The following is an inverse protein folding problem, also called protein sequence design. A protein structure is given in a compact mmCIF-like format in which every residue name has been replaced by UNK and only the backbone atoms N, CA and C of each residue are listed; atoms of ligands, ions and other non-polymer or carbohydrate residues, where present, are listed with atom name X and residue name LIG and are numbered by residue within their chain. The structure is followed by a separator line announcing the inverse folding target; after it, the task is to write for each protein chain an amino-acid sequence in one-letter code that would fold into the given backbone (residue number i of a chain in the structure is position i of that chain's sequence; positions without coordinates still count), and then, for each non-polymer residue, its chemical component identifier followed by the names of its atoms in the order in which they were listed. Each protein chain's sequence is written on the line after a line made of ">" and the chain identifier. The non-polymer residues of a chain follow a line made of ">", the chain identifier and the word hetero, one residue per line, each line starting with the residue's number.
data_IF_968804711130
#
_entry.id   IF_968804711130
#
_cell.length_a   1.000
_cell.length_b   1.000
_cell.length_c   1.000
_cell.angle_alpha   90.00
_cell.angle_beta   90.00
_cell.angle_gamma   90.00
#
_symmetry.space_group_name_H-M   'P 1'
#
loop_
_entity.id
_entity.type
_entity.pdbx_description
1 polymer ?
#
# COMPACT_ATOMS: atom_id res chain seq x y z
N UNK A 1 2.47 9.94 -32.65
CA UNK A 1 0.69 9.00 -31.44
C UNK A 1 1.84 9.37 -30.18
N UNK A 2 2.36 10.55 -29.66
CA UNK A 2 2.54 10.54 -28.20
C UNK A 2 1.99 9.74 -26.83
N UNK A 3 2.53 9.23 -26.64
CA UNK A 3 2.75 8.01 -25.26
C UNK A 3 2.82 8.92 -24.27
N UNK A 4 1.82 9.67 -24.08
CA UNK A 4 2.34 11.23 -22.88
C UNK A 4 1.15 10.94 -21.79
N UNK A 5 1.70 10.65 -20.92
CA UNK A 5 1.55 10.95 -19.34
C UNK A 5 0.01 10.14 -18.94
N UNK A 6 -0.84 10.55 -19.18
CA UNK A 6 -1.84 10.26 -18.67
C UNK A 6 -2.52 8.62 -18.90
N UNK A 7 -1.95 8.27 -20.04
CA UNK A 7 -1.83 6.46 -20.45
C UNK A 7 -0.99 5.48 -19.57
N UNK A 8 -0.21 6.34 -19.15
CA UNK A 8 0.79 5.22 -17.94
C UNK A 8 0.40 5.99 -16.45
N UNK A 9 -0.65 7.05 -16.15
CA UNK A 9 -0.87 7.17 -15.02
C UNK A 9 -2.52 6.41 -14.85
N UNK A 10 -3.75 6.21 -15.88
CA UNK A 10 -4.75 4.91 -16.03
C UNK A 10 -4.15 4.20 -16.03
N UNK A 11 -3.09 3.40 -16.50
CA UNK A 11 -2.15 2.58 -16.55
C UNK A 11 -2.05 1.92 -14.50
N UNK A 12 -1.61 2.87 -14.12
CA UNK A 12 -1.15 2.92 -12.73
C UNK A 12 -2.29 2.86 -11.69
N UNK A 13 -3.49 3.55 -11.91
CA UNK A 13 -4.19 3.43 -11.60
C UNK A 13 -5.49 1.88 -11.49
N UNK A 14 -5.54 1.63 -12.71
CA UNK A 14 -5.87 0.10 -13.30
C UNK A 14 -5.29 -0.98 -12.75
N UNK A 15 -4.17 -0.70 -12.50
CA UNK A 15 -2.89 -2.24 -11.94
C UNK A 15 -3.37 -1.96 -10.38
N UNK A 16 -3.50 -0.56 -9.66
CA UNK A 16 -4.03 -0.23 -8.36
C UNK A 16 -4.99 -1.05 -8.07
N UNK A 17 -6.16 -1.01 -8.54
CA UNK A 17 -7.11 -1.24 -8.76
C UNK A 17 -7.86 -2.49 -8.96
N UNK A 18 -6.50 -3.31 -9.85
CA UNK A 18 -6.20 -4.77 -9.93
C UNK A 18 -5.97 -5.53 -8.79
N UNK A 19 -5.03 -4.95 -8.46
CA UNK A 19 -4.34 -5.41 -6.98
C UNK A 19 -5.06 -5.42 -6.01
N UNK A 20 -6.03 -3.96 -5.80
CA UNK A 20 -6.81 -4.36 -4.84
C UNK A 20 -7.92 -5.42 -4.96
N UNK A 21 -8.69 -5.88 -6.01
CA UNK A 21 -9.38 -6.64 -6.15
C UNK A 21 -9.22 -8.04 -5.99
N UNK A 22 -7.92 -8.34 -6.67
CA UNK A 22 -6.93 -9.71 -6.34
C UNK A 22 -6.56 -9.78 -4.89
N UNK A 23 -6.79 -8.71 -4.15
CA UNK A 23 -6.38 -8.94 -2.43
C UNK A 23 -7.71 -9.21 -1.80
N UNK A 24 -8.51 -8.78 -2.54
CA UNK A 24 -9.99 -8.96 -1.65
C UNK A 24 -10.67 -10.40 -2.00
N UNK A 25 -10.14 -10.90 -3.28
CA UNK A 25 -10.42 -12.26 -3.80
C UNK A 25 -9.61 -13.20 -2.91
N UNK A 26 -8.57 -12.74 -3.06
CA UNK A 26 -7.34 -13.74 -2.40
C UNK A 26 -7.99 -13.69 -0.51
N UNK A 27 -8.59 -12.82 0.24
CA UNK A 27 -8.58 -12.46 1.20
C UNK A 27 -9.84 -13.09 1.48
N UNK A 28 -10.55 -13.11 0.96
CA UNK A 28 -12.02 -14.24 0.56
C UNK A 28 -11.74 -16.06 0.37
N UNK A 29 -10.94 -15.94 -0.51
CA UNK A 29 -10.39 -17.27 -0.58
C UNK A 29 -9.75 -17.86 -0.22
N UNK A 30 -9.02 -17.52 0.88
CA UNK A 30 -7.53 -17.90 1.98
C UNK A 30 -8.70 -18.72 2.97
N UNK A 31 -9.72 -18.58 3.54
CA UNK A 31 -10.54 -19.49 4.51
C UNK A 31 -10.85 -20.47 3.85
N UNK A 32 -11.56 -20.65 2.40
CA UNK A 32 -11.83 -21.73 1.57
C UNK A 32 -10.57 -22.49 1.64
N UNK A 33 -9.60 -22.03 0.61
CA UNK A 33 -8.25 -22.66 0.40
C UNK A 33 -7.54 -23.65 1.53
N UNK A 34 -7.93 -23.16 2.88
CA UNK A 34 -7.28 -23.18 4.49
C UNK A 34 -8.29 -24.64 4.93
N UNK A 35 -9.54 -24.54 4.71
CA UNK A 35 -10.31 -25.08 4.98
C UNK A 35 -10.50 -26.58 4.13
N UNK A 36 -10.50 -26.23 3.07
CA UNK A 36 -10.17 -27.33 1.94
C UNK A 36 -9.33 -28.29 2.27
N UNK A 37 -9.14 -29.55 1.66
CA UNK A 37 -8.20 -30.44 1.60
C UNK A 37 -7.27 -30.11 0.35
N UNK A 38 -7.16 -28.98 -0.16
CA UNK A 38 -6.17 -28.75 -1.19
C UNK A 38 -4.87 -28.66 -0.73
N UNK A 39 -3.52 -29.20 -1.42
CA UNK A 39 -2.22 -29.45 -1.18
C UNK A 39 -1.39 -28.27 -0.80
N UNK A 40 -1.92 -27.14 -1.33
CA UNK A 40 -1.62 -25.54 -0.90
C UNK A 40 -2.29 -25.79 0.89
N UNK A 41 -3.67 -25.97 1.01
CA UNK A 41 -4.09 -25.84 2.59
C UNK A 41 -3.20 -26.70 3.65
N UNK A 42 -2.92 -27.81 3.48
CA UNK A 42 -2.39 -28.91 3.93
C UNK A 42 -0.64 -28.51 4.01
N UNK A 43 0.05 -27.91 2.98
CA UNK A 43 1.11 -27.60 3.38
C UNK A 43 1.33 -26.00 4.02
N UNK A 44 0.66 -25.18 4.18
CA UNK A 44 0.54 -24.43 5.20
C UNK A 44 -0.16 -24.34 6.61
N UNK A 45 -0.65 -25.19 6.24
CA UNK A 45 -1.14 -25.94 8.22
C UNK A 45 -0.21 -27.00 8.79
N UNK A 46 0.93 -27.37 8.01
CA UNK A 46 1.76 -28.38 8.13
C UNK A 46 3.09 -27.67 8.38
N UNK A 47 2.88 -26.41 8.45
CA UNK A 47 4.31 -25.41 8.18
C UNK A 47 4.12 -24.67 9.19
N UNK A 48 2.64 -23.57 9.43
CA UNK A 48 2.60 -22.80 10.48
C UNK A 48 1.06 -22.61 10.94
N UNK A 49 0.91 -22.55 11.99
CA UNK A 49 -0.38 -22.62 12.92
C UNK A 49 -1.21 -21.53 12.19
N UNK A 50 -1.77 -22.07 11.10
CA UNK A 50 -2.46 -21.10 10.28
C UNK A 50 -3.97 -19.99 11.58
N UNK A 51 -4.24 -20.98 12.68
CA UNK A 51 -4.72 -19.98 13.85
C UNK A 51 -4.17 -18.21 14.06
N UNK A 52 -3.11 -18.55 13.73
CA UNK A 52 -2.23 -16.83 13.78
C UNK A 52 -2.07 -16.38 12.92
N UNK A 53 -2.01 -16.91 11.22
CA UNK A 53 -1.56 -16.43 10.43
C UNK A 53 -2.81 -15.76 10.25
N UNK A 54 -3.99 -16.15 9.67
CA UNK A 54 -5.18 -15.37 9.60
C UNK A 54 -5.45 -14.02 10.18
N UNK A 55 -4.99 -13.95 11.41
CA UNK A 55 -5.55 -12.40 11.62
C UNK A 55 -4.12 -11.98 11.36
N UNK A 56 -2.88 -11.90 11.76
CA UNK A 56 -2.12 -10.90 11.22
C UNK A 56 -2.20 -10.81 9.65
N UNK A 57 -2.98 -11.65 9.05
CA UNK A 57 -2.75 -11.19 7.35
C UNK A 57 -4.12 -10.11 7.37
N UNK A 58 -5.27 -10.15 7.83
CA UNK A 58 -6.05 -9.66 7.90
C UNK A 58 -6.10 -8.10 8.66
N UNK A 59 -5.26 -8.11 9.47
CA UNK A 59 -4.11 -7.06 10.52
C UNK A 59 -3.86 -5.78 9.73
N UNK A 60 -2.71 -6.59 8.76
CA UNK A 60 -2.25 -6.18 7.27
C UNK A 60 -2.96 -5.93 6.26
N UNK A 61 -3.85 -6.19 5.83
CA UNK A 61 -5.16 -6.05 4.71
C UNK A 61 -5.80 -4.61 5.52
N UNK A 62 -5.74 -4.42 6.48
CA UNK A 62 -6.34 -2.90 6.98
C UNK A 62 -5.50 -1.81 6.15
N UNK A 63 -4.18 -1.53 6.91
CA UNK A 63 -3.40 -0.97 6.32
C UNK A 63 -2.95 -0.83 5.04
N UNK A 64 -2.59 -1.81 4.64
CA UNK A 64 -2.73 -2.24 2.57
C UNK A 64 -3.95 -1.63 2.16
N UNK A 65 -4.91 -1.51 2.26
CA UNK A 65 -6.20 -1.40 1.69
C UNK A 65 -6.11 0.15 2.04
N UNK A 66 -5.68 0.86 2.66
CA UNK A 66 -5.76 1.82 3.47
C UNK A 66 -4.99 3.33 2.46
N UNK A 67 -3.55 2.49 1.96
CA UNK A 67 -2.49 2.97 1.45
C UNK A 67 -2.89 2.58 0.02
N UNK A 68 -3.64 1.82 -0.70
CA UNK A 68 -3.93 1.72 -2.05
C UNK A 68 -5.15 2.25 -2.27
N UNK A 69 -6.10 2.80 -1.53
CA UNK A 69 -7.13 3.97 -1.85
C UNK A 69 -6.53 5.45 -1.47
N UNK A 70 -5.41 6.05 -0.63
CA UNK A 70 -5.21 6.76 -1.10
C UNK A 70 -4.20 7.50 -2.14
N UNK A 71 -3.91 6.22 -2.82
CA UNK A 71 -3.11 6.21 -3.63
C UNK A 71 -3.61 6.61 -4.80
N UNK A 72 -5.26 5.41 -5.22
CA UNK A 72 -5.47 5.76 -6.18
C UNK A 72 -6.68 7.20 -6.66
N UNK A 73 -6.49 7.59 -5.36
CA UNK A 73 -6.72 9.61 -5.08
C UNK A 73 -6.18 10.27 -5.41
N UNK A 74 -4.77 9.79 -4.99
CA UNK A 74 -3.53 10.81 -5.45
C UNK A 74 -3.94 10.92 -6.82
N UNK A 75 -3.78 9.74 -7.22
CA UNK A 75 -3.84 9.66 -8.89
C UNK A 75 -4.57 10.19 -9.76
N UNK A 76 -5.67 10.06 -9.09
CA UNK A 76 -7.06 10.44 -9.51
C UNK A 76 -6.78 12.30 -9.87
N UNK A 77 -6.42 12.72 -8.31
CA UNK A 77 -5.87 14.36 -8.65
C UNK A 77 -4.94 15.48 -9.26
N UNK A 78 -3.91 14.05 -9.17
CA UNK A 78 -3.05 14.22 -10.26
C UNK A 78 -3.15 14.46 -11.99
N UNK A 79 -3.93 13.48 -12.23
CA UNK A 79 -5.02 13.38 -13.62
C UNK A 79 -5.71 14.17 -13.92
N UNK A 80 -6.48 15.51 -12.89
CA UNK A 80 -7.19 16.73 -13.06
C UNK A 80 -5.76 17.97 -13.47
N UNK A 81 -5.05 17.50 -13.17
CA UNK A 81 -3.98 18.77 -13.15
C UNK A 81 -3.93 19.41 -11.70
N UNK A 82 -4.70 19.05 -10.96
CA UNK A 82 -4.54 19.84 -9.38
C UNK A 82 -3.62 19.13 -8.71
N UNK A 83 -2.83 18.88 -9.07
CA UNK A 83 -1.27 17.99 -8.68
C UNK A 83 -0.95 19.32 -7.32
N UNK A 84 -1.20 20.45 -6.94
CA UNK A 84 -0.87 21.14 -5.81
C UNK A 84 -1.93 21.29 -4.88
N UNK A 85 -2.69 21.07 -4.24
CA UNK A 85 -3.35 21.49 -3.97
C UNK A 85 -3.45 20.74 -2.22
N UNK A 86 -3.52 21.30 -0.99
CA UNK A 86 -2.92 20.95 0.27
C UNK A 86 -3.52 19.35 0.87
N UNK A 87 -4.57 19.07 0.06
CA UNK A 87 -5.15 17.91 -0.25
C UNK A 87 -4.22 16.48 -0.09
N UNK A 88 -3.65 17.00 -1.68
CA UNK A 88 -2.57 15.73 -2.14
C UNK A 88 -1.29 15.32 -1.05
N UNK A 89 -1.04 16.47 0.30
CA UNK A 89 -0.31 15.89 1.19
C UNK A 89 -0.78 15.69 2.01
N UNK A 90 -2.06 15.41 2.18
CA UNK A 90 -3.01 14.58 3.11
C UNK A 90 -3.16 13.29 2.78
N UNK A 91 -3.70 12.97 1.49
CA UNK A 91 -3.33 11.24 0.74
C UNK A 91 -1.94 11.09 1.11
N UNK A 92 -0.99 12.00 0.89
CA UNK A 92 0.45 11.29 1.35
C UNK A 92 0.89 10.43 3.04
N UNK A 93 0.40 12.09 3.64
CA UNK A 93 -0.04 11.66 4.76
C UNK A 93 -0.13 10.18 5.29
N UNK A 94 -1.71 10.13 4.63
CA UNK A 94 -2.39 8.63 5.17
C UNK A 94 -1.43 7.34 4.42
N UNK A 95 -1.10 7.59 3.35
CA UNK A 95 0.41 6.50 2.50
C UNK A 95 1.12 6.22 4.18
N UNK A 96 1.69 7.19 4.41
CA UNK A 96 3.21 7.37 4.65
C UNK A 96 2.84 6.40 6.24
N UNK A 97 1.31 6.91 6.92
CA UNK A 97 1.54 6.14 8.37
C UNK A 97 0.54 5.51 7.85
N UNK A 98 -0.25 4.52 6.97
CA UNK A 98 -0.46 3.78 6.65
C UNK A 98 0.63 2.31 6.65
N UNK A 99 1.64 2.83 5.66
CA UNK A 99 2.95 1.64 6.04
C UNK A 99 3.71 1.28 7.03
N UNK A 100 3.49 2.18 7.84
CA UNK A 100 4.20 2.21 9.23
C UNK A 100 3.44 1.59 10.01
N UNK A 101 2.10 1.60 9.50
CA UNK A 101 0.90 0.74 10.71
C UNK A 101 1.68 -0.90 10.11
N UNK A 102 1.43 -0.98 9.40
CA UNK A 102 1.84 -2.62 8.63
C UNK A 102 2.94 -2.98 8.86
N UNK A 103 4.30 -2.25 8.91
CA UNK A 103 5.19 -2.89 9.33
C UNK A 103 5.24 -2.61 11.11
N UNK A 104 4.60 -2.13 11.59
CA UNK A 104 4.26 -2.42 13.23
C UNK A 104 3.78 -4.04 13.34
N UNK A 105 2.51 -3.87 12.55
CA UNK A 105 1.53 -5.69 12.05
C UNK A 105 3.04 -6.35 12.05
N UNK A 106 3.22 -6.56 11.22
CA UNK A 106 4.65 -7.41 10.69
C UNK A 106 5.47 -8.00 11.58
N UNK A 107 5.99 -6.79 12.37
CA UNK A 107 7.04 -6.59 13.24
C UNK A 107 6.61 -7.38 14.35
N UNK A 108 5.15 -6.76 14.79
CA UNK A 108 4.87 -7.25 16.30
C UNK A 108 4.60 -8.85 15.85
N UNK A 109 3.92 -9.73 14.60
CA UNK A 109 3.86 -10.86 13.87
C UNK A 109 5.52 -11.73 13.83
N UNK A 110 6.42 -11.00 13.97
CA UNK A 110 7.84 -11.44 13.69
C UNK A 110 8.00 -12.24 15.18
N UNK A 111 7.24 -12.15 16.10
CA UNK A 111 7.88 -13.00 17.38
C UNK A 111 7.20 -14.52 17.13
N UNK A 112 6.44 -14.57 15.86
CA UNK A 112 5.65 -15.87 15.58
C UNK A 112 6.82 -16.42 14.88
N UNK A 113 7.44 -16.26 13.82
CA UNK A 113 7.59 -16.27 12.88
C UNK A 113 9.16 -16.06 11.89
N UNK A 114 10.18 -16.08 11.77
CA UNK A 114 11.76 -15.19 11.51
C UNK A 114 11.33 -15.08 10.07
N UNK A 115 10.40 -15.79 9.15
CA UNK A 115 9.51 -14.65 8.07
C UNK A 115 8.96 -13.79 7.76
N UNK A 116 8.25 -13.14 8.80
CA UNK A 116 7.34 -12.26 9.07
C UNK A 116 8.62 -10.96 9.49
N UNK A 117 9.94 -11.35 9.72
CA UNK A 117 11.02 -9.82 10.63
C UNK A 117 11.48 -9.91 9.24
N UNK A 118 11.89 -10.79 8.26
CA UNK A 118 12.12 -10.42 6.75
C UNK A 118 10.94 -9.32 5.85
N UNK A 119 9.84 -9.87 6.00
CA UNK A 119 8.66 -9.01 5.71
C UNK A 119 8.63 -7.77 6.50
N UNK A 120 8.44 -7.38 7.69
CA UNK A 120 9.22 -6.39 8.47
C UNK A 120 9.78 -5.31 8.11
N UNK A 121 11.23 -5.90 7.73
CA UNK A 121 12.42 -5.28 7.29
C UNK A 121 11.88 -4.31 6.09
N UNK A 122 11.34 -5.04 5.14
CA UNK A 122 10.98 -4.82 3.43
C UNK A 122 9.94 -3.99 3.45
N UNK A 123 8.83 -3.78 4.42
CA UNK A 123 7.62 -3.30 5.14
C UNK A 123 8.31 -1.73 5.20
N UNK A 124 9.43 -1.64 6.36
CA UNK A 124 10.20 -0.60 6.69
C UNK A 124 10.73 0.17 5.89
N UNK A 125 11.56 -0.35 4.90
CA UNK A 125 12.19 0.30 3.92
C UNK A 125 11.32 0.87 2.90
N UNK A 126 9.77 0.36 2.48
CA UNK A 126 9.14 0.85 1.76
C UNK A 126 8.71 2.02 2.31
N UNK A 127 8.06 1.80 3.53
CA UNK A 127 7.90 2.83 4.76
C UNK A 127 8.74 4.33 4.85
N UNK A 128 10.14 3.79 5.12
CA UNK A 128 11.07 5.42 4.67
C UNK A 128 11.07 5.85 3.36
N UNK A 129 11.29 5.21 1.96
CA UNK A 129 11.32 5.56 0.77
C UNK A 129 9.53 6.15 1.17
N UNK A 130 8.75 6.29 1.34
CA UNK A 130 7.58 6.73 1.17
C UNK A 130 7.58 7.66 1.92
N UNK A 131 8.26 7.89 3.07
CA UNK A 131 8.51 9.40 3.58
C UNK A 131 9.42 10.84 2.88
N UNK A 132 10.71 9.85 2.37
CA UNK A 132 11.39 10.84 1.52
C UNK A 132 10.28 11.51 0.15
N UNK A 133 9.42 10.77 -0.63
CA UNK A 133 7.99 11.01 -1.26
C UNK A 133 7.67 11.91 -0.87
N UNK A 134 6.88 11.98 0.21
CA UNK A 134 6.23 13.23 1.20
C UNK A 134 6.85 13.91 0.81
N UNK A 135 8.31 14.43 1.48
CA UNK A 135 8.94 15.55 1.63
C UNK A 135 9.40 16.21 0.54
N UNK A 136 9.80 15.45 -0.47
CA UNK A 136 10.24 15.84 -2.00
C UNK A 136 8.37 16.41 -2.49
N UNK A 137 7.40 16.17 -2.30
CA UNK A 137 6.28 16.41 -2.61
C UNK A 137 6.32 17.48 -1.90
N UNK A 138 5.87 17.91 -0.20
CA UNK A 138 5.83 19.17 0.48
C UNK A 138 6.65 20.09 -0.22
N UNK A 139 7.90 20.09 -0.29
CA UNK A 139 9.20 20.75 -0.99
C UNK A 139 8.54 21.51 -2.39
N UNK A 140 8.06 20.38 -3.44
CA UNK A 140 7.59 21.09 -4.48
C UNK A 140 6.49 21.80 -4.45
N UNK A 141 5.19 21.40 -3.59
CA UNK A 141 4.14 22.34 -3.13
C UNK A 141 4.44 23.71 -2.81
N UNK A 142 5.50 23.94 -2.08
CA UNK A 142 6.16 25.20 -2.02
C UNK A 142 7.12 26.38 -3.08
N UNK A 143 7.56 25.55 -3.31
CA UNK A 143 8.10 26.10 -4.92
C UNK A 143 7.07 26.41 -5.58
N UNK A 144 6.35 25.63 -5.98
CA UNK A 144 5.15 26.18 -7.29
C UNK A 144 4.19 27.56 -6.18
N UNK A 145 3.87 27.29 -5.02
CA UNK A 145 3.47 28.61 -4.44
C UNK A 145 4.07 29.77 -4.34
N UNK A 146 5.55 29.97 -4.13
CA UNK A 146 6.16 31.01 -4.36
C UNK A 146 6.16 31.09 -5.77
N UNK A 147 6.45 30.42 -6.46
CA UNK A 147 6.80 30.95 -7.90
C UNK A 147 5.26 31.59 -8.50
N UNK A 148 4.13 31.31 -8.19
CA UNK A 148 2.95 32.05 -8.33
C UNK A 148 2.64 33.49 -7.55
N UNK A 149 3.42 33.85 -6.81
CA UNK A 149 3.40 35.06 -6.03
C UNK A 149 4.05 35.97 -6.52
N UNK A 150 5.48 35.32 -7.56
CA UNK A 150 6.30 36.78 -7.68
C UNK A 150 5.71 36.87 -9.49
N UNK A 151 4.51 36.80 -9.78
CA UNK A 151 3.41 37.08 -10.89
C UNK A 151 2.77 37.99 -10.88
#
# INVERSE_FOLDING_TARGET
>A
MSWSKDSSLVLSQASTRIVMALGALLAVALPFLCMGDFFIGRAFIATENILYLMPVYYAFCIPAYTALFALDRLLAAVKRSEVFTAQNVRYLRIISWACIAAAIVLLISSFISITFFALAILATFFGIILRVVKNLFAAAVVLKTENELTI
#
